data_IF_055823038464
#
_entry.id   IF_055823038464
#
_cell.length_a   1.000
_cell.length_b   1.000
_cell.length_c   1.000
_cell.angle_alpha   90.00
_cell.angle_beta   90.00
_cell.angle_gamma   90.00
#
_symmetry.space_group_name_H-M   'P 1'
#
loop_
_entity.id
_entity.type
_entity.pdbx_description
1 polymer ?
#
# COMPACT_ATOMS: atom_id res chain seq x y z
N UNK A 1 18.27 1.94 3.79
CA UNK A 1 16.88 1.89 4.91
C UNK A 1 16.90 0.86 5.52
N UNK A 2 17.20 0.93 7.41
CA UNK A 2 17.31 0.08 8.45
C UNK A 2 15.90 -1.20 7.90
N UNK A 3 16.52 -2.66 7.84
CA UNK A 3 15.57 -4.13 7.58
C UNK A 3 14.55 -3.84 8.89
N UNK A 4 15.85 -4.19 10.04
CA UNK A 4 15.65 -4.46 11.38
C UNK A 4 14.97 -2.65 11.83
N UNK A 5 13.84 -2.94 13.22
CA UNK A 5 13.12 -2.19 14.15
C UNK A 5 11.67 -2.64 14.47
N UNK A 6 11.30 -1.98 15.57
CA UNK A 6 9.86 -2.24 15.95
C UNK A 6 8.96 -2.69 15.01
N UNK A 7 8.82 -1.41 13.77
CA UNK A 7 8.06 -1.47 12.94
C UNK A 7 8.83 -2.01 11.66
N UNK A 8 7.95 -2.62 10.66
CA UNK A 8 8.56 -2.56 8.93
C UNK A 8 8.56 -1.65 8.26
N UNK A 9 9.95 -1.16 7.98
CA UNK A 9 10.24 -0.24 6.54
C UNK A 9 9.05 -0.18 5.78
N UNK A 10 9.23 0.87 5.15
CA UNK A 10 8.12 1.10 3.94
C UNK A 10 6.39 1.31 4.61
N UNK A 11 5.99 1.31 5.99
CA UNK A 11 5.05 2.02 6.31
C UNK A 11 4.68 3.59 6.67
N UNK A 12 5.45 4.22 7.49
CA UNK A 12 5.94 5.58 7.72
C UNK A 12 7.04 5.96 7.59
N UNK A 13 7.93 5.29 6.51
CA UNK A 13 9.60 5.47 6.04
C UNK A 13 8.73 6.62 5.01
N UNK A 14 9.93 7.53 4.73
CA UNK A 14 9.63 8.67 3.21
C UNK A 14 9.15 7.60 2.17
N UNK A 15 8.27 8.10 1.04
CA UNK A 15 7.89 7.74 0.30
C UNK A 15 8.60 7.78 -0.80
N UNK A 16 9.21 6.28 -1.24
CA UNK A 16 9.91 6.42 -2.11
C UNK A 16 9.14 6.76 -3.49
N UNK A 17 10.42 7.03 -4.81
CA UNK A 17 9.59 7.17 -6.07
C UNK A 17 8.91 6.18 -6.58
N UNK A 18 9.72 5.55 -6.67
CA UNK A 18 8.77 4.09 -7.60
C UNK A 18 8.39 2.83 -6.51
N UNK A 19 7.32 1.72 -7.36
CA UNK A 19 6.92 0.73 -6.11
C UNK A 19 6.42 -0.27 -7.42
N UNK A 20 7.27 -1.78 -6.79
CA UNK A 20 6.70 -2.51 -7.05
C UNK A 20 5.78 -3.55 -6.01
N UNK A 21 4.45 -3.84 -6.12
CA UNK A 21 3.59 -4.45 -5.33
C UNK A 21 3.13 -6.16 -5.97
N UNK A 22 3.29 -6.82 -4.98
CA UNK A 22 3.44 -8.42 -5.59
C UNK A 22 2.32 -9.04 -4.83
N UNK A 23 1.61 -9.66 -4.61
CA UNK A 23 0.34 -10.72 -4.28
C UNK A 23 1.06 -12.22 -4.48
N UNK A 24 1.28 -13.28 -3.36
CA UNK A 24 1.31 -14.49 -3.32
C UNK A 24 0.19 -15.10 -3.00
N UNK A 25 -0.31 -16.25 -4.11
CA UNK A 25 -0.78 -17.94 -3.39
C UNK A 25 -0.14 -18.39 -3.10
N UNK A 26 -0.15 -19.56 -1.46
CA UNK A 26 1.39 -20.62 -0.98
C UNK A 26 0.18 -21.19 -1.67
N UNK A 27 1.13 -22.20 -2.02
CA UNK A 27 0.96 -23.37 -3.26
C UNK A 27 1.26 -24.68 -2.30
N UNK A 28 1.64 -24.79 -1.11
CA UNK A 28 2.21 -26.21 0.00
C UNK A 28 1.32 -25.82 1.04
N UNK A 29 0.82 -26.92 1.23
CA UNK A 29 0.07 -27.21 2.52
C UNK A 29 1.20 -27.66 4.13
N UNK A 30 2.40 -27.75 3.21
CA UNK A 30 3.10 -27.85 4.76
C UNK A 30 3.56 -26.31 5.71
N UNK A 31 3.63 -26.81 6.83
CA UNK A 31 3.64 -25.48 7.73
C UNK A 31 5.76 -24.97 7.61
N UNK A 32 5.93 -25.94 7.62
CA UNK A 32 7.53 -26.17 7.37
C UNK A 32 8.29 -25.61 6.09
N UNK A 33 7.60 -25.62 5.23
CA UNK A 33 8.19 -25.24 3.94
C UNK A 33 7.75 -24.06 3.92
N UNK A 34 6.97 -23.35 4.49
CA UNK A 34 6.39 -21.89 4.79
C UNK A 34 7.32 -21.11 5.55
N UNK A 35 7.51 -21.52 6.88
CA UNK A 35 8.66 -20.96 7.63
C UNK A 35 10.01 -20.87 7.34
N UNK A 36 10.48 -22.10 6.40
CA UNK A 36 11.87 -22.15 5.44
C UNK A 36 11.66 -21.09 4.77
N UNK A 37 10.87 -20.74 3.52
CA UNK A 37 10.52 -19.96 2.59
C UNK A 37 10.40 -18.76 3.23
N UNK A 38 10.13 -17.92 4.73
CA UNK A 38 9.81 -17.09 5.43
C UNK A 38 11.31 -16.65 5.95
N UNK A 39 11.95 -17.35 6.34
CA UNK A 39 13.10 -17.42 6.93
C UNK A 39 14.34 -16.86 6.01
N UNK A 40 14.33 -17.84 4.61
CA UNK A 40 15.28 -17.30 3.64
C UNK A 40 14.15 -15.88 3.03
N UNK A 41 13.68 -15.75 2.87
CA UNK A 41 13.46 -14.59 2.57
C UNK A 41 13.78 -13.07 3.39
N UNK A 42 13.45 -13.42 4.24
CA UNK A 42 14.00 -12.23 5.31
C UNK A 42 15.16 -12.21 5.36
N UNK A 43 16.34 -13.36 5.05
CA UNK A 43 17.61 -12.88 4.92
C UNK A 43 17.89 -12.24 3.15
N UNK A 44 17.05 -12.93 2.37
CA UNK A 44 17.30 -11.87 1.14
C UNK A 44 16.97 -10.91 1.29
N UNK A 45 15.66 -10.27 2.18
CA UNK A 45 15.72 -9.00 2.15
C UNK A 45 16.26 -7.81 2.69
N UNK A 46 16.76 -8.28 3.95
CA UNK A 46 17.99 -7.84 5.00
C UNK A 46 19.10 -7.10 4.11
N UNK A 47 19.47 -8.69 3.39
CA UNK A 47 20.41 -7.93 2.28
C UNK A 47 20.06 -6.70 0.99
N UNK A 48 19.04 -7.51 0.30
CA UNK A 48 18.90 -6.35 -0.58
C UNK A 48 18.50 -5.30 -0.25
N UNK A 49 18.36 -4.75 1.10
CA UNK A 49 17.91 -3.38 1.80
C UNK A 49 18.91 -2.45 1.93
N UNK A 50 20.28 -3.31 1.93
CA UNK A 50 21.41 -2.78 1.98
C UNK A 50 21.98 -2.79 0.40
N UNK A 51 21.87 -3.04 -0.28
CA UNK A 51 22.02 -3.00 -2.06
C UNK A 51 23.11 -4.06 -2.32
N UNK A 52 23.39 -5.31 -1.43
CA UNK A 52 23.60 -6.22 -1.61
C UNK A 52 23.01 -7.12 -2.25
N UNK A 53 23.70 -8.06 -3.05
CA UNK A 53 23.00 -9.45 -3.60
C UNK A 53 21.97 -10.06 -2.60
N UNK A 54 21.08 -10.80 -3.43
CA UNK A 54 20.32 -12.07 -2.10
C UNK A 54 21.44 -13.19 -1.47
N UNK A 55 22.33 -13.44 -2.05
CA UNK A 55 23.16 -14.11 -1.73
C UNK A 55 24.56 -13.61 -1.88
N UNK A 56 25.70 -13.63 -0.84
CA UNK A 56 27.47 -13.14 -1.89
C UNK A 56 27.76 -13.94 -2.92
N UNK A 57 28.06 -13.16 -3.78
CA UNK A 57 28.54 -13.47 -5.00
C UNK A 57 27.53 -13.94 -5.59
N UNK A 58 26.10 -14.06 -5.48
CA UNK A 58 25.35 -14.76 -5.95
C UNK A 58 24.85 -14.75 -7.73
N UNK A 59 25.42 -13.76 -8.17
CA UNK A 59 24.70 -13.14 -9.38
C UNK A 59 25.82 -14.11 -10.07
N UNK A 60 27.47 -13.81 -9.76
CA UNK A 60 28.42 -14.13 -10.98
C UNK A 60 29.70 -14.91 -10.06
N UNK A 61 30.01 -15.33 -9.34
CA UNK A 61 30.99 -15.85 -8.87
C UNK A 61 30.32 -17.39 -7.93
N UNK A 62 29.39 -17.83 -7.79
CA UNK A 62 28.60 -19.10 -8.09
C UNK A 62 29.70 -20.06 -8.62
N UNK A 63 28.89 -21.36 -8.55
CA UNK A 63 29.23 -22.57 -9.74
C UNK A 63 28.77 -22.15 -11.31
N UNK A 64 30.07 -22.15 -11.90
CA UNK A 64 29.17 -21.68 -12.95
C UNK A 64 28.43 -22.95 -13.85
N UNK A 65 28.14 -24.39 -13.25
CA UNK A 65 26.79 -25.24 -13.58
C UNK A 65 25.92 -25.27 -12.76
N UNK A 66 25.80 -24.07 -12.30
CA UNK A 66 24.25 -24.38 -11.35
C UNK A 66 24.29 -22.41 -11.84
N UNK A 67 22.13 -22.85 -12.00
CA UNK A 67 21.45 -21.16 -11.50
C UNK A 67 22.29 -20.52 -10.51
N UNK A 68 22.34 -19.19 -10.79
CA UNK A 68 22.92 -18.16 -9.91
C UNK A 68 21.69 -17.99 -8.67
N UNK A 69 22.32 -17.75 -7.91
CA UNK A 69 21.63 -17.18 -6.66
C UNK A 69 20.85 -16.10 -6.36
N UNK A 70 21.37 -14.75 -7.32
CA UNK A 70 20.53 -13.43 -7.28
C UNK A 70 20.72 -13.20 -8.88
N UNK A 71 19.50 -12.98 -9.57
CA UNK A 71 19.04 -12.71 -11.08
C UNK A 71 19.96 -11.66 -11.87
N UNK A 72 20.79 -10.57 -10.91
CA UNK A 72 22.18 -10.21 -11.57
C UNK A 72 21.54 -8.83 -11.81
N UNK A 73 19.92 -8.53 -12.24
CA UNK A 73 19.67 -7.72 -13.04
C UNK A 73 20.25 -6.00 -11.81
N UNK A 74 20.24 -5.92 -10.83
CA UNK A 74 20.65 -4.80 -10.04
C UNK A 74 22.44 -4.73 -9.86
N UNK A 75 22.81 -5.61 -10.08
CA UNK A 75 24.36 -5.21 -10.40
C UNK A 75 24.78 -3.89 -10.36
N UNK A 76 25.81 -3.53 -9.71
CA UNK A 76 26.57 -1.98 -10.08
C UNK A 76 24.83 -0.73 -9.33
N UNK A 77 23.84 -1.39 -9.63
CA UNK A 77 22.37 0.09 -8.94
C UNK A 77 23.21 -0.19 -7.25
N UNK A 78 22.51 0.96 -6.69
CA UNK A 78 22.94 1.67 -5.03
C UNK A 78 21.35 0.47 -4.58
N UNK A 79 21.61 0.71 -3.33
CA UNK A 79 20.37 0.65 -2.50
C UNK A 79 19.15 1.09 -2.39
N UNK A 80 19.06 2.52 -3.10
CA UNK A 80 17.96 3.02 -3.97
C UNK A 80 16.61 3.42 -2.91
N UNK A 81 17.49 3.54 -1.75
CA UNK A 81 16.41 3.15 -0.80
C UNK A 81 15.37 2.45 -0.07
N UNK A 82 15.87 1.00 -0.99
CA UNK A 82 14.81 -0.17 -1.05
C UNK A 82 14.15 -0.31 0.48
N UNK A 83 12.82 -0.88 0.44
CA UNK A 83 11.75 -1.07 1.57
C UNK A 83 11.12 -2.44 1.22
N UNK A 84 11.07 -3.37 1.79
CA UNK A 84 10.16 -4.25 1.46
C UNK A 84 9.68 -4.64 3.02
N UNK A 85 8.08 -4.67 2.64
CA UNK A 85 7.04 -4.62 3.86
C UNK A 85 6.56 -5.78 3.24
N UNK A 86 6.86 -6.99 4.14
CA UNK A 86 5.25 -8.39 4.44
C UNK A 86 4.19 -8.21 4.77
N UNK A 87 3.18 -8.57 4.19
CA UNK A 87 1.78 -8.54 5.22
C UNK A 87 0.97 -10.11 4.70
N UNK A 88 -0.09 -10.73 5.42
CA UNK A 88 -0.38 -11.76 5.67
C UNK A 88 -2.26 -11.42 5.33
N UNK A 89 -2.96 -12.09 4.01
CA UNK A 89 -4.12 -12.23 3.53
C UNK A 89 -4.89 -13.32 4.66
N UNK A 90 -6.01 -12.66 4.35
CA UNK A 90 -7.16 -13.48 5.23
C UNK A 90 -6.70 -15.69 4.82
N UNK A 91 -7.02 -14.82 3.32
CA UNK A 91 -6.97 -16.64 3.00
C UNK A 91 -5.58 -17.62 3.03
N UNK A 92 -4.11 -16.96 3.72
CA UNK A 92 -2.91 -17.22 4.56
C UNK A 92 -3.30 -18.35 5.47
N UNK A 93 -4.36 -18.26 6.42
CA UNK A 93 -5.28 -18.60 7.69
C UNK A 93 -5.64 -19.54 7.30
N UNK A 94 -7.61 -19.43 6.41
CA UNK A 94 -7.75 -20.08 5.84
C UNK A 94 -8.42 -20.53 4.67
N UNK A 95 -8.61 -21.68 3.92
CA UNK A 95 -8.62 -21.48 2.50
C UNK A 95 -9.85 -22.69 2.25
N UNK A 96 -10.54 -21.95 1.81
CA UNK A 96 -12.02 -23.26 1.41
C UNK A 96 -12.37 -23.64 2.67
N UNK A 97 -12.35 -22.89 3.73
CA UNK A 97 -12.77 -23.49 4.87
C UNK A 97 -11.97 -24.04 5.66
N UNK A 98 -10.51 -24.38 5.38
CA UNK A 98 -9.38 -25.33 6.24
C UNK A 98 -8.46 -24.31 6.60
N UNK A 99 -8.20 -24.77 8.03
CA UNK A 99 -7.14 -24.17 9.33
C UNK A 99 -5.61 -24.77 8.04
N UNK A 100 -5.11 -23.74 7.66
CA UNK A 100 -3.75 -23.74 6.80
C UNK A 100 -2.67 -23.21 7.86
N UNK A 101 -1.83 -24.37 8.09
CA UNK A 101 -0.85 -24.42 8.77
C UNK A 101 -1.16 -24.69 10.56
N UNK A 102 -2.65 -25.16 10.74
CA UNK A 102 -2.39 -24.59 12.04
C UNK A 102 -2.74 -23.50 12.75
N UNK A 103 -2.81 -22.44 12.03
CA UNK A 103 -2.76 -21.35 12.82
C UNK A 103 -4.30 -20.28 12.56
N UNK A 104 -5.12 -21.07 11.94
CA UNK A 104 -6.46 -20.59 11.95
C UNK A 104 -7.05 -19.57 12.52
N UNK A 105 -6.39 -20.18 14.28
CA UNK A 105 -7.18 -19.51 15.27
C UNK A 105 -6.18 -18.28 15.87
N UNK A 106 -5.26 -18.08 15.07
CA UNK A 106 -4.22 -17.01 15.15
C UNK A 106 -4.54 -15.58 14.10
N UNK A 107 -6.15 -15.89 13.14
CA UNK A 107 -6.35 -15.01 12.30
C UNK A 107 -7.17 -13.70 13.13
N UNK A 108 -6.64 -12.38 12.89
CA UNK A 108 -7.01 -11.30 13.40
C UNK A 108 -8.66 -10.74 12.94
N UNK A 109 -9.36 -10.89 14.05
CA UNK A 109 -11.13 -10.74 13.73
C UNK A 109 -11.00 -9.46 12.27
N UNK A 110 -10.70 -8.69 12.40
CA UNK A 110 -11.30 -7.55 11.49
C UNK A 110 -10.40 -7.80 10.14
N UNK A 111 -8.88 -8.87 10.05
CA UNK A 111 -8.66 -9.27 8.80
C UNK A 111 -9.47 -10.62 8.20
N UNK A 112 -10.55 -9.79 7.20
CA UNK A 112 -11.59 -10.43 6.25
C UNK A 112 -11.71 -9.34 5.00
N UNK A 113 -11.86 -10.38 3.96
CA UNK A 113 -12.07 -9.79 2.97
C UNK A 113 -13.05 -8.36 2.70
N UNK A 114 -12.82 -7.22 2.68
CA UNK A 114 -13.45 -6.39 2.20
C UNK A 114 -15.16 -6.40 1.93
N UNK A 115 -16.33 -5.59 2.64
CA UNK A 115 -17.47 -5.63 2.47
C UNK A 115 -17.48 -5.02 0.52
N UNK A 116 -18.27 -5.53 -0.29
CA UNK A 116 -18.50 -4.75 -1.68
C UNK A 116 -19.13 -3.05 -1.42
N UNK A 117 -18.85 -2.11 -2.15
CA UNK A 117 -18.97 -1.16 -2.54
C UNK A 117 -19.54 -0.74 -3.78
N UNK A 118 -20.40 0.55 -3.60
CA UNK A 118 -21.06 0.90 -5.25
C UNK A 118 -19.57 1.41 -6.09
N UNK A 119 -19.78 1.42 -7.81
CA UNK A 119 -18.75 1.44 -8.30
C UNK A 119 -17.47 0.94 -8.42
N UNK A 120 -17.77 -0.48 -8.12
CA UNK A 120 -16.39 -1.37 -8.43
C UNK A 120 -17.10 -2.14 -9.02
N UNK A 121 -15.72 -2.78 -10.01
CA UNK A 121 -15.91 -3.56 -11.66
C UNK A 121 -14.49 -4.34 -10.89
N UNK A 122 -14.54 -5.74 -9.78
CA UNK A 122 -13.46 -6.35 -9.67
C UNK A 122 -13.17 -7.23 -10.62
N UNK A 123 -11.40 -7.01 -10.90
CA UNK A 123 -10.97 -8.42 -11.64
C UNK A 123 -10.63 -9.40 -10.48
N UNK A 124 -10.95 -10.63 -10.28
CA UNK A 124 -10.65 -11.23 -9.28
C UNK A 124 -9.15 -11.91 -9.48
N UNK A 125 -8.46 -11.54 -10.59
CA UNK A 125 -7.07 -12.09 -10.31
C UNK A 125 -6.35 -11.67 -9.92
N UNK A 126 -6.93 -9.95 -9.95
CA UNK A 126 -6.01 -8.99 -9.29
C UNK A 126 -6.52 -8.37 -7.71
N UNK A 127 -7.09 -9.20 -6.97
CA UNK A 127 -7.98 -9.30 -6.03
C UNK A 127 -7.36 -10.19 -5.23
N UNK A 128 -7.13 -9.99 -3.33
CA UNK A 128 -6.71 -10.60 -2.19
C UNK A 128 -5.55 -11.28 -2.38
N UNK A 129 -5.29 -12.59 -1.87
CA UNK A 129 -3.50 -13.04 -2.16
C UNK A 129 -3.50 -13.67 -0.34
N UNK A 130 -2.73 -14.80 -0.70
CA UNK A 130 -2.06 -15.07 0.98
C UNK A 130 -1.02 -14.53 1.49
N UNK A 131 -0.01 -13.50 0.78
CA UNK A 131 1.21 -13.13 1.23
C UNK A 131 1.40 -11.75 0.48
N UNK A 132 1.37 -10.46 0.94
CA UNK A 132 1.93 -9.65 -0.06
C UNK A 132 3.57 -9.07 0.07
N UNK A 133 4.10 -8.67 -0.59
CA UNK A 133 5.26 -7.83 -0.72
C UNK A 133 4.96 -6.54 -1.43
N UNK A 134 5.19 -5.27 -1.00
CA UNK A 134 5.34 -3.99 -0.96
C UNK A 134 7.16 -3.81 -1.04
N UNK A 135 7.52 -3.27 -2.47
CA UNK A 135 8.77 -3.25 -2.86
C UNK A 135 8.91 -1.75 -3.22
N UNK A 136 9.42 -0.91 -2.54
CA UNK A 136 9.08 0.80 -2.66
C UNK A 136 11.10 0.98 -2.86
N UNK A 137 11.43 1.63 -3.79
CA UNK A 137 12.66 2.55 -3.91
C UNK A 137 12.74 3.52 -4.69
N UNK A 138 13.81 4.13 -4.91
CA UNK A 138 13.79 5.29 -6.02
C UNK A 138 14.32 5.11 -7.63
N UNK A 139 14.66 3.64 -7.29
CA UNK A 139 14.45 2.97 -8.88
C UNK A 139 13.90 1.92 -8.78
N UNK A 140 12.89 1.92 -9.96
CA UNK A 140 12.09 0.29 -10.35
C UNK A 140 12.73 -0.65 -10.63
N UNK A 141 13.83 -0.72 -11.11
CA UNK A 141 14.45 -1.88 -11.32
C UNK A 141 15.36 -2.70 -10.02
N UNK A 142 15.85 -1.82 -9.00
CA UNK A 142 15.99 -2.34 -8.08
C UNK A 142 14.65 -2.58 -6.78
N UNK A 143 13.53 -2.09 -7.17
CA UNK A 143 11.81 -2.50 -6.70
C UNK A 143 11.45 -4.05 -7.71
N UNK A 144 11.94 -4.01 -8.78
CA UNK A 144 11.19 -4.98 -9.46
C UNK A 144 12.73 -6.37 -9.25
N UNK A 145 13.69 -6.23 -9.13
CA UNK A 145 14.58 -6.94 -8.51
C UNK A 145 14.23 -7.93 -7.36
N UNK A 146 13.56 -7.11 -6.57
CA UNK A 146 13.70 -7.54 -5.19
C UNK A 146 12.45 -8.66 -5.41
N UNK A 147 11.33 -8.09 -5.50
CA UNK A 147 10.31 -8.75 -6.35
C UNK A 147 10.67 -10.02 -6.51
N UNK A 148 10.97 -9.84 -7.92
CA UNK A 148 11.81 -11.60 -8.60
C UNK A 148 12.41 -12.25 -7.73
N UNK A 149 13.64 -12.27 -7.22
CA UNK A 149 14.09 -12.73 -6.56
C UNK A 149 13.29 -13.46 -5.35
N UNK A 150 12.82 -12.22 -4.53
CA UNK A 150 11.78 -13.57 -4.01
C UNK A 150 10.50 -14.01 -4.58
N UNK A 151 9.70 -14.08 -5.55
CA UNK A 151 9.57 -15.34 -6.26
C UNK A 151 10.21 -16.37 -7.12
N UNK A 152 11.52 -16.05 -6.93
CA UNK A 152 12.21 -17.06 -7.82
C UNK A 152 12.47 -18.18 -6.72
N UNK A 153 12.96 -17.70 -5.50
CA UNK A 153 13.12 -18.81 -4.34
C UNK A 153 11.38 -19.36 -3.65
N UNK A 154 10.42 -18.39 -4.20
CA UNK A 154 9.77 -18.84 -3.53
C UNK A 154 8.99 -20.40 -4.50
N UNK A 155 9.57 -21.01 -5.62
CA UNK A 155 9.09 -21.38 -6.64
C UNK A 155 9.04 -23.15 -6.07
N UNK A 156 7.53 -23.05 -5.79
CA UNK A 156 7.08 -24.35 -5.44
C UNK A 156 6.52 -24.48 -3.69
N UNK A 157 6.55 -23.38 -3.21
CA UNK A 157 6.16 -23.01 -1.74
C UNK A 157 4.51 -21.98 -2.19
N UNK A 158 5.09 -21.06 -3.09
CA UNK A 158 3.94 -19.57 -3.21
C UNK A 158 4.11 -19.62 -4.86
N UNK A 159 3.17 -19.28 -5.51
CA UNK A 159 2.86 -18.25 -6.64
C UNK A 159 2.52 -17.03 -6.95
N UNK A 160 3.32 -16.13 -7.66
CA UNK A 160 2.62 -14.87 -8.36
C UNK A 160 1.30 -15.36 -8.24
N UNK A 161 0.26 -14.17 -7.50
CA UNK A 161 -1.60 -14.27 -7.76
C UNK A 161 -1.31 -12.85 -8.75
N UNK A 162 -0.67 -11.56 -8.49
CA UNK A 162 -0.44 -10.23 -9.29
C UNK A 162 0.56 -9.65 -8.80
N UNK A 163 0.71 -8.87 -9.73
CA UNK A 163 1.68 -7.71 -9.29
C UNK A 163 1.54 -6.36 -10.36
N UNK A 164 1.71 -5.31 -9.45
CA UNK A 164 1.52 -3.68 -10.06
C UNK A 164 2.58 -3.00 -9.94
N UNK A 165 3.24 -2.62 -11.15
CA UNK A 165 4.33 -1.19 -10.97
C UNK A 165 3.57 0.03 -10.47
N UNK A 166 4.18 0.71 -9.82
CA UNK A 166 3.53 1.97 -9.52
C UNK A 166 5.09 2.76 -10.34
N UNK A 167 4.78 4.16 -11.31
CA UNK A 167 6.17 4.56 -11.57
C UNK A 167 6.25 6.04 -10.66
N UNK A 168 4.85 6.56 -10.03
CA UNK A 168 5.25 7.73 -9.03
C UNK A 168 4.29 7.64 -7.74
N UNK A 169 5.17 7.94 -6.83
CA UNK A 169 4.36 8.30 -5.57
C UNK A 169 3.35 9.11 -5.74
N UNK A 170 2.27 8.74 -4.56
CA UNK A 170 0.89 10.08 -4.89
C UNK A 170 0.54 10.15 -3.58
N UNK A 171 1.64 9.75 -2.43
CA UNK A 171 1.88 10.24 -1.06
C UNK A 171 3.28 11.24 -0.32
N UNK A 172 2.87 11.49 0.80
CA UNK A 172 4.04 12.27 1.46
C UNK A 172 4.05 11.64 2.80
N UNK A 173 4.95 11.17 3.61
CA UNK A 173 4.78 10.33 5.05
C UNK A 173 5.76 11.17 5.79
N UNK A 174 6.36 12.37 5.17
CA UNK A 174 7.33 13.23 5.77
C UNK A 174 6.84 14.77 5.70
N UNK A 175 7.32 15.74 6.32
CA UNK A 175 7.24 17.10 6.12
C UNK A 175 8.51 17.71 4.96
N UNK A 176 9.34 17.30 4.94
CA UNK A 176 10.37 17.59 3.86
C UNK A 176 10.16 17.32 2.65
N UNK A 177 9.27 16.06 2.41
CA UNK A 177 8.53 15.91 1.05
C UNK A 177 7.92 16.73 0.43
N UNK A 178 8.32 17.39 -0.65
CA UNK A 178 7.31 17.73 -1.65
C UNK A 178 6.00 17.37 -1.99
N UNK A 179 4.82 17.63 -2.21
CA UNK A 179 3.46 16.65 -2.21
C UNK A 179 3.82 16.19 -3.64
N UNK A 180 3.56 15.20 -4.06
CA UNK A 180 3.69 14.49 -5.51
C UNK A 180 2.29 15.00 -5.91
N UNK A 181 2.05 14.86 -7.21
CA UNK A 181 0.73 14.72 -8.30
C UNK A 181 0.65 13.08 -8.55
N UNK A 182 -0.51 13.06 -8.53
CA UNK A 182 -1.75 12.09 -9.39
C UNK A 182 -1.99 12.18 -10.62
N UNK A 183 -2.47 11.24 -11.37
CA UNK A 183 -2.41 11.21 -12.63
C UNK A 183 -3.65 11.76 -13.07
N UNK A 184 -4.55 12.56 -12.05
CA UNK A 184 -5.60 13.38 -12.73
C UNK A 184 -4.90 14.93 -12.33
N UNK A 185 -3.44 14.86 -11.82
CA UNK A 185 -3.20 16.30 -11.76
C UNK A 185 -2.84 16.71 -10.68
N UNK A 186 -3.93 16.13 -9.61
CA UNK A 186 -3.73 16.96 -8.59
C UNK A 186 -2.22 16.77 -7.22
N UNK A 187 -2.08 17.50 -6.18
CA UNK A 187 -1.11 17.14 -4.85
C UNK A 187 -1.85 15.87 -4.37
N UNK A 188 -1.71 15.61 -3.88
CA UNK A 188 -1.89 13.84 -3.51
C UNK A 188 -0.59 13.22 -2.28
N UNK A 189 -1.38 13.94 -0.99
CA UNK A 189 -0.26 13.14 0.42
C UNK A 189 -0.53 14.81 1.23
N UNK A 190 -0.89 15.62 0.78
CA UNK A 190 -1.41 16.96 1.57
C UNK A 190 -1.69 16.66 3.22
N UNK A 191 -3.00 16.43 3.05
CA UNK A 191 -3.20 16.02 4.63
C UNK A 191 -3.36 14.69 4.96
N UNK A 192 -2.04 14.33 5.06
CA UNK A 192 -1.68 12.58 5.28
C UNK A 192 -0.94 12.68 6.65
N UNK A 193 -0.89 11.52 7.43
CA UNK A 193 -0.34 11.34 8.48
C UNK A 193 1.44 11.34 8.56
N UNK A 194 1.92 12.09 8.98
CA UNK A 194 3.26 12.73 9.39
C UNK A 194 4.14 11.43 10.16
N UNK A 195 5.75 11.08 10.09
CA UNK A 195 6.33 10.53 10.57
C UNK A 195 6.60 10.97 11.96
N UNK A 196 6.64 11.94 11.89
CA UNK A 196 6.91 13.20 13.13
C UNK A 196 5.59 12.52 13.98
N UNK A 197 4.41 12.48 13.38
CA UNK A 197 3.20 12.61 14.30
C UNK A 197 2.92 11.47 15.54
N UNK A 198 4.11 10.43 16.02
CA UNK A 198 3.93 9.90 16.77
C UNK A 198 2.78 9.05 17.34
N UNK A 199 1.78 10.20 17.80
CA UNK A 199 0.49 10.03 18.92
C UNK A 199 -0.70 9.62 17.74
N UNK A 200 -0.55 10.45 16.94
CA UNK A 200 -1.60 10.04 15.64
C UNK A 200 -1.10 8.93 15.04
N UNK A 201 0.18 8.08 14.81
CA UNK A 201 0.42 6.84 14.25
C UNK A 201 -0.06 5.73 15.43
N UNK A 202 0.15 6.17 16.58
CA UNK A 202 -0.23 4.69 17.76
C UNK A 202 -1.47 5.11 17.92
N UNK A 203 -2.62 6.17 17.63
CA UNK A 203 -4.11 5.96 17.60
C UNK A 203 -4.45 5.56 16.37
N UNK A 204 -3.82 5.29 15.04
CA UNK A 204 -4.53 5.26 13.68
C UNK A 204 -4.43 4.23 12.60
N UNK A 205 -2.32 3.86 13.04
CA UNK A 205 -2.25 2.85 12.30
C UNK A 205 -1.59 1.45 13.26
N UNK A 206 -0.91 1.93 14.23
CA UNK A 206 -0.29 1.05 14.94
C UNK A 206 -1.28 0.08 15.30
N UNK A 207 -1.30 -1.41 15.45
CA UNK A 207 -2.23 -2.25 16.34
C UNK A 207 -1.51 -2.29 17.30
N UNK A 208 -2.61 -1.97 18.76
CA UNK A 208 -1.84 -2.27 20.07
C UNK A 208 -2.61 -2.90 20.89
N UNK A 209 -1.71 -2.99 22.10
CA UNK A 209 -1.82 -4.41 22.69
C UNK A 209 -3.59 -4.48 23.18
N UNK A 210 -4.27 -5.61 22.85
CA UNK A 210 -5.32 -5.95 23.04
C UNK A 210 -6.52 -5.59 22.08
N UNK A 211 -6.00 -4.76 21.00
CA UNK A 211 -7.01 -4.99 19.74
C UNK A 211 -6.98 -6.34 18.96
N UNK A 212 -6.44 -7.25 19.18
CA UNK A 212 -6.31 -8.48 18.55
C UNK A 212 -5.58 -9.85 18.89
N UNK A 213 -4.98 -10.71 17.97
CA UNK A 213 -3.90 -11.73 18.47
C UNK A 213 -2.56 -11.01 18.78
N UNK A 214 -1.81 -11.45 20.15
CA UNK A 214 -0.56 -10.68 20.19
C UNK A 214 0.67 -10.55 19.11
N UNK A 215 0.51 -11.63 18.27
CA UNK A 215 1.82 -11.32 17.22
C UNK A 215 1.42 -10.59 15.85
N UNK A 216 0.51 -9.68 16.24
CA UNK A 216 -0.08 -8.74 15.48
C UNK A 216 0.39 -7.35 16.26
N UNK A 217 0.40 -7.50 17.71
CA UNK A 217 0.97 -6.45 18.23
C UNK A 217 1.98 -5.08 17.76
N UNK A 218 1.79 -3.99 17.71
CA UNK A 218 2.85 -3.24 16.72
C UNK A 218 3.04 -3.89 15.30
N UNK A 219 2.06 -4.29 14.63
CA UNK A 219 1.80 -4.56 13.01
C UNK A 219 1.04 -3.13 12.30
N UNK A 220 0.01 -3.18 11.76
CA UNK A 220 -0.77 -2.98 11.03
C UNK A 220 -1.78 -3.37 9.68
N UNK A 221 -2.91 -2.94 9.78
CA UNK A 221 -3.62 -3.49 8.49
C UNK A 221 -2.91 -2.82 7.24
N UNK A 222 -2.75 -3.53 5.94
CA UNK A 222 -2.54 -2.96 4.51
C UNK A 222 -4.29 -3.29 4.11
N UNK A 223 -4.20 -2.04 3.33
CA UNK A 223 -5.36 -2.58 2.10
C UNK A 223 -4.70 -1.85 0.98
N UNK A 224 -5.37 -2.46 -0.29
CA UNK A 224 -4.54 -2.10 -1.18
C UNK A 224 -6.11 -1.64 -2.41
N UNK A 225 -6.14 -0.87 -3.10
CA UNK A 225 -6.99 -0.86 -4.39
C UNK A 225 -6.31 -0.33 -5.40
N UNK A 226 -7.09 -0.93 -6.33
CA UNK A 226 -6.23 -0.89 -7.62
C UNK A 226 -7.65 0.25 -8.39
N UNK A 227 -7.43 1.26 -8.30
CA UNK A 227 -8.27 2.50 -8.91
C UNK A 227 -7.86 2.81 -10.28
N UNK A 228 -8.96 2.51 -11.58
CA UNK A 228 -8.75 2.99 -12.62
C UNK A 228 -9.53 4.34 -12.71
N UNK A 229 -8.57 5.04 -13.37
CA UNK A 229 -9.60 6.83 -13.61
C UNK A 229 -9.66 6.34 -14.80
N UNK A 230 -10.67 7.28 -15.44
CA UNK A 230 -11.27 7.67 -16.71
C UNK A 230 -10.77 9.04 -16.91
N UNK A 231 -9.74 8.87 -17.56
CA UNK A 231 -8.65 9.84 -17.46
C UNK A 231 -9.13 11.27 -19.16
N UNK A 232 -9.58 10.15 -20.16
CA UNK A 232 -9.82 10.72 -21.44
C UNK A 232 -11.46 11.66 -21.14
N UNK A 233 -12.34 11.40 -19.79
CA UNK A 233 -13.66 11.87 -19.19
C UNK A 233 -13.08 12.73 -18.75
N UNK A 234 -11.85 12.75 -17.66
CA UNK A 234 -11.17 13.51 -16.91
C UNK A 234 -10.51 15.06 -18.16
N UNK A 235 -9.79 14.57 -18.35
CA UNK A 235 -9.51 15.80 -19.41
C UNK A 235 -10.13 16.64 -20.26
N UNK A 236 -11.67 16.42 -20.82
CA UNK A 236 -12.61 17.02 -20.99
C UNK A 236 -13.60 17.91 -20.26
N UNK A 237 -13.00 17.46 -18.34
CA UNK A 237 -14.04 18.73 -17.82
C UNK A 237 -13.25 19.82 -17.62
N UNK A 238 -14.17 20.73 -17.05
CA UNK A 238 -13.53 22.17 -16.74
C UNK A 238 -12.89 22.16 -15.43
N UNK A 239 -11.50 23.10 -15.73
CA UNK A 239 -11.11 23.21 -13.92
C UNK A 239 -11.64 23.28 -13.07
N UNK A 240 -13.34 24.06 -13.11
CA UNK A 240 -13.71 24.54 -11.78
C UNK A 240 -14.68 23.50 -11.41
N UNK A 241 -14.70 22.47 -12.10
CA UNK A 241 -15.54 21.18 -12.23
C UNK A 241 -14.58 20.53 -11.57
N UNK A 242 -13.32 19.87 -11.94
CA UNK A 242 -12.33 19.35 -11.76
C UNK A 242 -12.51 19.78 -10.37
N UNK A 243 -11.76 20.96 -9.73
CA UNK A 243 -11.81 21.76 -8.47
C UNK A 243 -12.87 21.52 -7.79
N UNK A 244 -13.77 21.50 -8.09
CA UNK A 244 -14.90 21.23 -7.12
C UNK A 244 -15.26 19.72 -6.76
N UNK A 245 -14.69 18.97 -7.43
CA UNK A 245 -14.51 17.73 -7.52
C UNK A 245 -14.09 17.24 -5.80
N UNK A 246 -12.72 17.24 -6.25
CA UNK A 246 -11.75 17.11 -5.62
C UNK A 246 -11.78 18.47 -4.16
N UNK A 247 -12.26 19.41 -4.20
CA UNK A 247 -12.76 20.29 -3.12
C UNK A 247 -11.30 20.79 -2.79
N UNK A 248 -10.46 20.65 -3.73
CA UNK A 248 -8.90 21.97 -3.24
C UNK A 248 -8.65 22.40 -5.09
N UNK A 249 -7.84 23.26 -5.02
CA UNK A 249 -7.28 24.00 -6.50
C UNK A 249 -5.95 22.93 -6.59
N UNK A 250 -5.90 22.72 -8.42
CA UNK A 250 -5.75 22.06 -8.88
C UNK A 250 -3.79 22.39 -9.07
N UNK A 251 -3.88 23.75 -9.04
CA UNK A 251 -2.24 24.96 -8.96
C UNK A 251 -1.38 24.43 -7.85
N UNK A 252 -2.02 25.22 -6.79
CA UNK A 252 -1.32 25.36 -5.26
C UNK A 252 -1.38 24.42 -4.76
N UNK A 253 -2.97 23.49 -4.78
CA UNK A 253 -3.44 22.11 -3.47
C UNK A 253 -3.99 22.72 -2.95
N UNK A 254 -4.24 24.53 -2.42
CA UNK A 254 -5.06 24.67 -1.00
C UNK A 254 -6.43 24.35 -1.66
N UNK A 255 -6.85 24.19 -0.30
CA UNK A 255 -8.74 24.20 -0.32
C UNK A 255 -9.18 25.24 -1.19
N UNK A 256 -10.73 24.62 -1.79
CA UNK A 256 -11.44 25.57 -2.36
C UNK A 256 -11.99 27.00 -1.58
N UNK A 257 -10.95 28.15 -1.69
CA UNK A 257 -11.48 28.99 -0.76
C UNK A 257 -10.20 29.86 0.34
N UNK A 258 -9.20 29.11 -0.02
CA UNK A 258 -8.47 29.62 0.48
C UNK A 258 -6.85 29.88 -0.40
N UNK A 259 -6.19 29.95 0.57
CA UNK A 259 -4.57 30.24 -0.77
C UNK A 259 -3.49 29.68 -0.25
N UNK A 260 -3.47 28.56 0.64
CA UNK A 260 -1.97 27.94 0.94
C UNK A 260 -2.42 26.09 0.76
N UNK A 261 -1.46 25.59 0.19
CA UNK A 261 -1.41 23.81 0.56
C UNK A 261 -2.31 23.36 1.57
N UNK A 262 -1.46 23.97 2.52
CA UNK A 262 -1.67 23.38 3.91
C UNK A 262 -2.66 24.07 5.05
N UNK A 263 -3.42 24.86 4.29
CA UNK A 263 -4.51 25.84 4.79
C UNK A 263 -5.65 24.23 5.26
N UNK A 264 -5.95 24.89 7.04
CA UNK A 264 -6.97 23.72 6.93
C UNK A 264 -8.19 23.55 6.38
N UNK A 265 -9.00 22.66 6.53
CA UNK A 265 -10.37 22.59 5.52
C UNK A 265 -11.16 23.75 6.22
N UNK A 266 -12.23 24.50 5.77
CA UNK A 266 -13.44 25.09 6.57
C UNK A 266 -14.14 25.10 5.70
N UNK A 267 -15.21 24.44 6.10
CA UNK A 267 -16.75 24.05 5.03
C UNK A 267 -17.71 25.20 5.40
N UNK A 268 -17.14 26.22 6.26
CA UNK A 268 -18.24 27.52 6.51
C UNK A 268 -17.98 28.35 5.59
N UNK A 269 -16.80 28.11 4.45
CA UNK A 269 -16.45 29.42 3.63
C UNK A 269 -17.55 29.06 2.54
N UNK A 270 -18.51 29.52 1.68
CA UNK A 270 -19.26 30.35 1.06
C UNK A 270 -19.07 31.42 -0.08
N UNK A 271 -19.90 31.08 -1.14
CA UNK A 271 -19.51 32.01 -2.41
C UNK A 271 -20.80 33.09 -2.29
N UNK A 272 -20.73 34.10 -2.95
CA UNK A 272 -21.72 35.09 -3.13
C UNK A 272 -22.81 35.18 -2.81
N UNK A 273 -23.43 33.38 -3.51
CA UNK A 273 -24.17 32.76 -3.54
C UNK A 273 -24.93 32.24 -2.10
N UNK A 274 -23.86 31.64 -1.21
CA UNK A 274 -24.38 31.03 0.07
C UNK A 274 -24.47 29.23 -0.26
N UNK A 275 -23.22 29.13 -1.93
CA UNK A 275 -23.03 27.69 -1.74
C UNK A 275 -21.99 27.34 -0.90
N UNK A 276 -20.95 26.94 -0.35
CA UNK A 276 -20.48 26.23 -0.01
C UNK A 276 -19.00 26.48 -0.73
N UNK A 277 -17.75 26.88 -0.92
CA UNK A 277 -16.69 26.87 -1.55
C UNK A 277 -16.04 24.99 -1.95
N UNK A 278 -16.27 24.47 -0.64
CA UNK A 278 -15.87 23.01 -0.67
C UNK A 278 -16.89 22.27 -0.73
N UNK A 279 -17.40 21.64 -1.95
CA UNK A 279 -18.58 21.24 -2.25
C UNK A 279 -19.25 20.27 -0.94
N UNK A 280 -20.54 19.72 -1.05
CA UNK A 280 -20.66 18.83 0.22
C UNK A 280 -19.96 17.21 -0.45
N UNK A 281 -20.48 17.36 -1.89
CA UNK A 281 -19.71 15.67 -2.47
C UNK A 281 -18.23 16.03 -2.97
N UNK A 282 -17.46 16.61 -2.37
CA UNK A 282 -16.36 16.86 -2.52
C UNK A 282 -15.53 15.83 -2.27
N UNK A 283 -14.31 15.06 -2.82
CA UNK A 283 -13.42 14.14 -2.44
C UNK A 283 -13.02 14.39 -0.50
N UNK A 284 -12.24 15.35 -0.77
CA UNK A 284 -11.18 15.90 0.44
C UNK A 284 -12.59 16.27 1.50
N UNK A 285 -13.58 16.54 1.58
CA UNK A 285 -14.38 17.04 2.60
C UNK A 285 -15.26 15.51 2.77
N UNK A 286 -15.35 14.48 2.04
CA UNK A 286 -16.00 13.60 2.31
C UNK A 286 -15.39 12.28 3.09
N UNK A 287 -13.47 12.54 2.37
CA UNK A 287 -12.69 11.85 3.56
C UNK A 287 -11.95 12.56 4.55
N UNK A 288 -12.22 13.54 5.10
CA UNK A 288 -12.04 14.59 6.23
C UNK A 288 -11.62 13.95 7.52
N UNK A 289 -11.06 14.27 8.36
CA UNK A 289 -11.72 13.71 9.94
C UNK A 289 -12.85 14.75 10.48
N UNK A 290 -12.66 16.30 9.83
CA UNK A 290 -13.57 16.90 10.51
C UNK A 290 -15.20 16.02 9.98
N UNK A 291 -15.30 15.73 8.51
CA UNK A 291 -16.85 15.05 8.06
C UNK A 291 -16.71 13.63 8.78
N UNK A 292 -15.61 12.69 9.01
CA UNK A 292 -15.72 11.42 9.44
C UNK A 292 -15.54 10.83 10.62
N UNK A 293 -16.04 12.15 11.66
CA UNK A 293 -15.94 12.11 13.39
C UNK A 293 -14.35 11.79 13.57
N UNK A 294 -13.09 12.65 13.02
CA UNK A 294 -12.20 11.51 13.42
C UNK A 294 -11.18 10.96 12.79
N UNK A 295 -11.96 10.08 11.73
CA UNK A 295 -11.04 8.90 11.47
C UNK A 295 -9.77 9.36 10.31
N UNK A 296 -8.72 9.04 11.09
CA UNK A 296 -7.80 9.39 9.74
C UNK A 296 -7.10 8.14 9.14
N UNK A 297 -6.34 7.90 8.37
CA UNK A 297 -5.73 7.01 7.87
C UNK A 297 -4.53 7.22 7.03
N UNK A 298 -2.96 6.36 7.26
CA UNK A 298 -1.95 6.62 6.36
C UNK A 298 -2.19 6.39 5.03
N UNK A 299 -2.01 7.27 4.41
CA UNK A 299 -1.94 6.90 2.68
C UNK A 299 -0.44 6.60 1.87
N UNK A 300 -0.34 5.76 0.96
CA UNK A 300 0.64 5.42 0.35
C UNK A 300 0.97 4.95 -0.91
N UNK A 301 -0.30 5.39 -1.32
CA UNK A 301 -0.18 4.87 -2.75
C UNK A 301 0.90 5.82 -4.01
N UNK A 302 0.72 4.82 -5.46
CA UNK A 302 1.01 4.98 -6.57
C UNK A 302 0.38 4.57 -7.78
N UNK A 303 0.66 6.21 -8.49
CA UNK A 303 -0.03 6.38 -9.87
C UNK A 303 0.72 4.70 -11.10
N UNK A 304 0.05 4.11 -11.91
CA UNK A 304 -0.02 2.86 -12.67
C UNK A 304 -0.38 3.25 -14.03
N UNK A 305 -0.06 2.70 -14.89
CA UNK A 305 -0.45 2.76 -16.12
C UNK A 305 0.11 1.00 -16.25
N UNK A 306 -0.71 0.78 -16.99
CA UNK A 306 -0.96 -0.93 -17.45
C UNK A 306 -0.81 -0.79 -18.93
N UNK A 307 -0.83 0.03 -19.83
CA UNK A 307 -1.17 0.20 -21.57
C UNK A 307 -2.68 0.76 -21.78
N UNK A 308 -3.20 -0.14 -22.81
CA UNK A 308 -4.39 0.15 -22.91
C UNK A 308 -5.73 -0.54 -22.68
N UNK A 309 -6.78 0.00 -22.90
CA UNK A 309 -7.98 -1.20 -22.79
C UNK A 309 -8.51 -2.07 -24.32
N UNK A 310 -7.78 -1.82 -25.19
CA UNK A 310 -8.58 -2.22 -26.00
C UNK A 310 -9.31 -1.64 -26.97
N UNK A 311 -9.61 0.05 -26.13
CA UNK A 311 -10.64 0.71 -27.20
C UNK A 311 -9.56 1.97 -27.19
N UNK A 312 -8.65 2.03 -26.46
CA UNK A 312 -8.32 3.49 -26.93
C UNK A 312 -7.64 4.20 -25.84
N UNK A 313 -8.47 3.55 -24.91
CA UNK A 313 -7.97 4.65 -23.42
C UNK A 313 -7.30 3.78 -22.91
N UNK A 314 -6.26 4.74 -22.12
CA UNK A 314 -5.68 4.40 -20.88
C UNK A 314 -5.98 3.18 -19.60
N UNK A 315 -4.94 2.71 -19.64
CA UNK A 315 -5.48 1.47 -18.10
C UNK A 315 -4.41 2.10 -17.56
N UNK A 316 -4.91 3.27 -16.49
CA UNK A 316 -3.88 3.86 -15.61
C UNK A 316 -4.75 4.32 -14.84
N UNK A 317 -4.50 4.88 -13.13
CA UNK A 317 -4.99 5.49 -12.49
C UNK A 317 -3.65 5.11 -10.89
N UNK A 318 -4.67 4.89 -10.00
CA UNK A 318 -3.95 5.15 -8.54
C UNK A 318 -4.33 3.62 -8.18
N UNK A 319 -2.38 2.90 -7.83
CA UNK A 319 -2.80 1.64 -6.47
C UNK A 319 -2.68 2.58 -5.53
N UNK A 320 -3.60 2.69 -5.21
CA UNK A 320 -3.89 3.14 -3.18
C UNK A 320 -3.97 2.51 -2.75
N UNK A 321 -2.66 2.71 -1.57
CA UNK A 321 -2.36 2.22 0.26
C UNK A 321 -3.09 2.36 0.83
N UNK A 322 -3.64 1.76 1.86
CA UNK A 322 -3.68 2.51 2.89
C UNK A 322 -2.97 1.68 4.05
N UNK A 323 -2.32 2.40 5.38
CA UNK A 323 -2.45 1.60 6.35
C UNK A 323 -3.15 2.48 7.54
N UNK A 324 -3.90 1.16 8.27
CA UNK A 324 -5.05 1.55 9.48
C UNK A 324 -4.72 0.79 10.59
N UNK A 325 -4.58 1.15 11.53
CA UNK A 325 -4.89 0.21 13.21
C UNK A 325 -6.44 -0.72 12.83
N UNK A 326 -7.38 0.04 12.12
CA UNK A 326 -8.80 -0.97 12.37
C UNK A 326 -9.25 -0.47 11.09
N UNK A 327 -9.22 -1.85 10.36
CA UNK A 327 -9.94 -1.65 8.76
C UNK A 327 -11.30 -0.79 9.25
N UNK A 328 -11.84 -1.77 9.94
CA UNK A 328 -13.55 -2.27 10.82
C UNK A 328 -13.82 -0.01 11.18
N UNK A 329 -12.91 0.47 11.76
CA UNK A 329 -13.46 1.34 12.31
C UNK A 329 -12.69 2.75 11.61
N UNK A 330 -11.91 2.56 10.72
CA UNK A 330 -10.89 3.41 10.33
C UNK A 330 -11.21 3.29 7.91
N UNK A 331 -10.73 2.06 7.58
CA UNK A 331 -11.06 2.31 6.10
C UNK A 331 -12.30 2.26 5.56
N UNK A 332 -12.85 0.77 6.51
CA UNK A 332 -14.14 0.65 6.02
C UNK A 332 -15.49 1.65 5.81
N UNK A 333 -15.59 2.68 6.69
CA UNK A 333 -16.73 3.34 6.75
C UNK A 333 -16.42 4.61 6.00
N UNK A 334 -14.68 5.18 5.91
CA UNK A 334 -14.50 6.17 5.37
C UNK A 334 -14.63 5.93 3.64
N UNK A 335 -14.93 4.72 2.97
CA UNK A 335 -14.83 4.21 1.73
C UNK A 335 -16.01 3.82 1.51
N UNK A 336 -16.97 3.84 2.64
CA UNK A 336 -18.63 3.54 2.17
C UNK A 336 -19.32 5.10 1.98
N UNK A 337 -18.91 6.25 3.00
CA UNK A 337 -19.07 7.83 2.80
C UNK A 337 -18.64 7.61 0.99
N UNK A 338 -17.28 7.45 0.97
CA UNK A 338 -17.11 7.91 -0.54
C UNK A 338 -17.58 7.33 -1.60
N UNK A 339 -17.85 5.64 -1.29
CA UNK A 339 -18.75 5.01 -2.46
C UNK A 339 -19.79 5.72 -2.46
N UNK A 340 -21.07 6.54 -1.80
CA UNK A 340 -21.75 6.74 -1.89
C UNK A 340 -22.13 8.30 -2.36
N UNK A 341 -21.33 8.93 -2.02
CA UNK A 341 -21.51 10.53 -2.51
C UNK A 341 -20.60 11.09 -3.00
N UNK A 342 -19.41 10.60 -3.20
CA UNK A 342 -17.92 11.38 -3.95
C UNK A 342 -18.94 11.55 -5.10
N UNK A 343 -18.00 12.65 -5.21
CA UNK A 343 -18.39 13.07 -7.36
C UNK A 343 -17.31 12.69 -7.82
N UNK A 344 -16.04 12.55 -7.41
CA UNK A 344 -15.11 11.65 -7.94
C UNK A 344 -15.48 10.13 -8.47
N UNK A 345 -15.97 9.25 -7.98
CA UNK A 345 -16.82 8.29 -8.90
C UNK A 345 -17.18 8.55 -10.02
N UNK A 346 -17.36 9.54 -10.47
CA UNK A 346 -17.89 9.88 -12.06
C UNK A 346 -16.46 9.55 -12.83
N UNK A 347 -15.13 9.28 -12.30
CA UNK A 347 -14.07 9.74 -13.10
C UNK A 347 -13.21 8.03 -12.21
N UNK A 348 -13.69 7.44 -11.83
CA UNK A 348 -12.79 6.48 -11.12
C UNK A 348 -13.74 5.11 -11.13
N UNK A 349 -13.17 3.82 -10.82
CA UNK A 349 -13.43 2.65 -11.19
C UNK A 349 -12.80 1.52 -10.27
N UNK A 350 -13.04 1.15 -9.25
CA UNK A 350 -12.28 0.22 -8.65
C UNK A 350 -12.55 -1.20 -8.65
N UNK A 351 -11.27 -1.46 -9.34
CA UNK A 351 -10.83 -2.86 -10.53
C UNK A 351 -10.11 -4.17 -9.57
N UNK A 352 -9.53 -3.67 -8.70
CA UNK A 352 -8.85 -4.82 -7.42
C UNK A 352 -8.54 -4.29 -6.30
N UNK A 353 -8.60 -5.41 -5.09
CA UNK A 353 -8.82 -5.55 -3.32
C UNK A 353 -7.73 -6.37 -2.80
N UNK A 354 -7.62 -5.97 -1.91
CA UNK A 354 -6.72 -6.77 -1.01
C UNK A 354 -6.76 -6.21 0.05
N UNK A 355 -6.67 -6.82 1.72
CA UNK A 355 -6.17 -6.98 2.90
C UNK A 355 -5.15 -7.64 3.56
N UNK A 356 -4.40 -7.27 4.13
CA UNK A 356 -3.44 -8.11 4.51
C UNK A 356 -2.69 -7.46 6.22
N UNK A 357 -2.60 -8.10 7.06
CA UNK A 357 -2.00 -8.14 8.44
C UNK A 357 -0.38 -7.89 8.06
N UNK A 358 0.06 -6.01 8.31
CA UNK A 358 1.75 -6.52 8.55
C UNK A 358 2.31 -6.36 10.01
N UNK A 359 2.79 -7.71 9.99
CA UNK A 359 3.98 -8.39 11.60
C UNK A 359 4.08 -7.03 12.03
N UNK A 360 4.51 -6.81 13.30
CA UNK A 360 5.27 -5.88 13.83
C UNK A 360 6.91 -6.23 12.79
N UNK A 361 8.01 -5.35 13.04
CA UNK A 361 9.70 -5.70 12.44
C UNK A 361 10.31 -6.16 13.59
N UNK A 362 11.01 -6.70 12.91
CA UNK A 362 12.29 -7.35 13.19
C UNK A 362 13.27 -6.56 14.33
N UNK A 363 13.32 -6.74 15.46
CA UNK A 363 13.58 -5.92 16.29
C UNK A 363 15.30 -6.15 16.41
N UNK A 364 16.27 -5.12 16.44
CA UNK A 364 17.81 -4.99 16.07
C UNK A 364 18.11 -6.15 17.22
N UNK A 365 19.52 -6.65 16.97
CA UNK A 365 19.82 -7.90 17.81
C UNK A 365 19.53 -9.13 17.52
N UNK A 366 17.95 -9.38 17.68
CA UNK A 366 17.14 -10.95 17.00
C UNK A 366 17.76 -11.42 15.94
N UNK A 367 18.78 -12.10 15.73
CA UNK A 367 18.97 -12.88 15.16
C UNK A 367 18.23 -13.84 14.26
N UNK A 368 17.31 -14.31 15.30
CA UNK A 368 16.58 -15.27 15.07
C UNK A 368 15.07 -15.03 14.91
N UNK A 369 14.90 -13.72 14.46
CA UNK A 369 13.45 -13.29 14.33
C UNK A 369 13.99 -13.41 12.47
N UNK A 370 12.44 -13.70 11.85
CA UNK A 370 12.11 -13.85 10.51
C UNK A 370 10.58 -13.07 10.53
N UNK A 371 10.18 -12.67 9.20
CA UNK A 371 8.73 -12.31 9.09
C UNK A 371 8.11 -13.71 9.62
N UNK A 372 6.90 -12.95 10.51
CA UNK A 372 6.34 -13.94 10.33
C UNK A 372 6.69 -15.08 11.79
N UNK A 373 7.67 -14.50 12.52
CA UNK A 373 7.90 -15.68 13.55
C UNK A 373 7.40 -15.32 15.03
N UNK A 374 6.94 -14.18 14.56
CA UNK A 374 5.42 -13.85 16.21
C UNK A 374 4.29 -15.09 15.90
N UNK A 375 3.97 -15.28 14.62
CA UNK A 375 2.68 -15.88 14.09
C UNK A 375 2.93 -17.26 14.27
N UNK A 376 4.17 -17.59 14.69
CA UNK A 376 4.70 -19.19 13.88
C UNK A 376 4.79 -19.75 15.32
N UNK A 377 6.05 -19.02 16.47
CA UNK A 377 6.44 -18.95 17.47
C UNK A 377 5.64 -19.18 18.97
#
# INVERSE_FOLDING_TARGET
MPFRGERQAGIITEAQDRMHFCSFDVTTDNREDVITLLKQWTKMAERMTRGEETEAGGAVDGNPYAPPSDTGEALGLPASQLTLTIGFGPSFFRKDGKDRFGIADKQPAELKDLPKFPNETMDPARCGGDICVQACANDPQVAVHAIRNLARVGFGTVAVRYSQLGFGRTSSTTRDQATPRNLFGFKDGTNNLKSDQTELLDKNVWVAEGDGPAWLTGGSYLITRRIRMRIENWDRTTLLEQERVIGRQKGSGAPNGLQQEFDELNFEITDGKGNPKIDKDAHVRLASAEHLGGIEILRRGYNFTDGSDGFGHLDAGLFFIAFVRSPEKQFIPMQRELARKDALNEYITHTGTAIFACPPGLRDGDSSGYWGSTLFE
#
